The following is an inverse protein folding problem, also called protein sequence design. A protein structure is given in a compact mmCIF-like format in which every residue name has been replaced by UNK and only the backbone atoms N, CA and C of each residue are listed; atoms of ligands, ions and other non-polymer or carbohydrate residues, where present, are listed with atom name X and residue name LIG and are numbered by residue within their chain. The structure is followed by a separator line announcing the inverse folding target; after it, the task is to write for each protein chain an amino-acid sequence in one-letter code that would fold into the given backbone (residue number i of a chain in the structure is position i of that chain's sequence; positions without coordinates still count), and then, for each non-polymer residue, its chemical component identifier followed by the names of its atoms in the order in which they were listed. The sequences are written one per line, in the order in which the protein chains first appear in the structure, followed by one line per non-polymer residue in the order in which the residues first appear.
data_IF_426890364026
#
_entry.id   IF_426890364026
#
_cell.length_a   1.000
_cell.length_b   1.000
_cell.length_c   1.000
_cell.angle_alpha   90.00
_cell.angle_beta   90.00
_cell.angle_gamma   90.00
#
_symmetry.space_group_name_H-M   'P 1'
#
loop_
_entity.id
_entity.type
_entity.pdbx_description
1 polymer ?
#
# COMPACT_ATOMS: atom_id res chain seq x y z
N UNK A 1 -113.89 -79.95 -43.51
CA UNK A 1 -114.37 -81.76 -43.40
C UNK A 1 -114.05 -82.64 -42.51
N UNK A 2 -114.68 -83.33 -42.29
CA UNK A 2 -114.75 -84.06 -40.73
C UNK A 2 -113.77 -84.62 -41.02
N UNK A 3 -112.51 -84.43 -40.14
CA UNK A 3 -111.13 -85.33 -40.11
C UNK A 3 -111.38 -86.62 -39.55
N UNK A 4 -111.48 -87.66 -40.32
CA UNK A 4 -111.07 -89.07 -40.10
C UNK A 4 -109.62 -89.57 -40.09
N UNK A 5 -109.69 -90.62 -38.86
CA UNK A 5 -107.85 -90.89 -38.60
C UNK A 5 -108.08 -92.39 -39.45
N UNK A 6 -107.22 -92.64 -40.45
CA UNK A 6 -106.49 -93.78 -41.17
C UNK A 6 -104.92 -94.51 -40.40
N UNK A 7 -105.23 -95.28 -39.90
CA UNK A 7 -103.76 -96.21 -39.04
C UNK A 7 -103.28 -96.97 -40.42
N UNK A 8 -101.87 -97.02 -40.34
CA UNK A 8 -101.54 -97.35 -41.23
C UNK A 8 -100.87 -98.87 -40.46
N UNK A 9 -100.47 -100.31 -40.80
CA UNK A 9 -99.14 -100.55 -40.03
C UNK A 9 -98.25 -100.79 -41.14
N UNK A 10 -96.87 -100.28 -40.43
CA UNK A 10 -95.59 -99.92 -41.11
C UNK A 10 -94.55 -100.70 -40.01
N UNK A 11 -93.32 -100.76 -41.13
CA UNK A 11 -92.16 -101.72 -40.20
C UNK A 11 -91.40 -100.29 -39.66
N UNK A 12 -90.57 -100.31 -38.54
CA UNK A 12 -89.88 -99.29 -37.72
C UNK A 12 -88.96 -98.84 -38.79
N UNK A 13 -88.47 -98.76 -39.66
CA UNK A 13 -87.18 -98.63 -40.72
C UNK A 13 -88.01 -97.49 -41.54
N UNK A 14 -89.35 -98.27 -42.22
CA UNK A 14 -90.09 -97.08 -43.15
C UNK A 14 -90.33 -96.11 -42.42
N UNK A 15 -91.00 -96.19 -40.75
CA UNK A 15 -91.57 -95.17 -39.83
C UNK A 15 -90.74 -94.12 -39.83
N UNK A 16 -89.33 -94.71 -39.16
CA UNK A 16 -87.78 -93.32 -38.82
C UNK A 16 -87.93 -92.91 -40.43
N UNK A 17 -87.80 -93.13 -41.50
CA UNK A 17 -87.72 -92.69 -42.54
C UNK A 17 -88.53 -91.55 -42.77
N UNK A 18 -90.01 -91.87 -42.81
CA UNK A 18 -91.13 -90.67 -42.93
C UNK A 18 -90.52 -89.59 -42.00
N UNK A 19 -90.70 -90.18 -40.88
CA UNK A 19 -90.61 -89.20 -39.73
C UNK A 19 -89.49 -88.10 -39.62
N UNK A 20 -88.44 -88.41 -40.59
CA UNK A 20 -87.00 -87.77 -40.41
C UNK A 20 -87.16 -86.93 -42.28
N UNK A 21 -87.99 -87.62 -43.40
CA UNK A 21 -88.56 -86.47 -44.18
C UNK A 21 -90.08 -85.64 -43.92
N UNK A 22 -90.57 -86.13 -42.91
CA UNK A 22 -91.20 -84.47 -42.54
C UNK A 22 -90.26 -83.58 -41.69
N UNK A 23 -90.24 -83.75 -40.60
CA UNK A 23 -89.10 -83.22 -40.12
C UNK A 23 -88.06 -82.45 -41.10
N UNK A 24 -87.44 -82.95 -41.78
CA UNK A 24 -86.20 -82.01 -43.03
C UNK A 24 -87.05 -80.97 -43.64
N UNK A 25 -88.25 -81.40 -44.19
CA UNK A 25 -89.43 -80.87 -44.82
C UNK A 25 -90.03 -79.65 -43.86
N UNK A 26 -90.26 -79.54 -42.80
CA UNK A 26 -90.92 -78.24 -41.89
C UNK A 26 -92.43 -78.89 -41.85
N UNK A 27 -92.84 -79.70 -42.67
CA UNK A 27 -94.36 -80.04 -42.29
C UNK A 27 -95.20 -80.48 -41.44
N UNK A 28 -96.15 -80.51 -41.49
CA UNK A 28 -97.11 -81.04 -40.25
C UNK A 28 -97.06 -82.51 -41.14
N UNK A 29 -97.13 -83.76 -40.19
CA UNK A 29 -97.89 -85.05 -41.04
C UNK A 29 -98.92 -84.96 -41.82
N UNK A 30 -100.13 -84.37 -41.48
CA UNK A 30 -101.03 -84.28 -42.40
C UNK A 30 -100.79 -83.86 -43.50
N UNK A 31 -100.23 -82.67 -43.56
CA UNK A 31 -99.65 -81.82 -44.73
C UNK A 31 -98.91 -82.56 -46.01
N UNK A 32 -97.69 -83.26 -44.91
CA UNK A 32 -96.78 -84.10 -46.18
C UNK A 32 -97.45 -85.52 -46.71
N UNK A 33 -98.48 -85.55 -45.64
CA UNK A 33 -99.26 -86.74 -46.53
C UNK A 33 -100.04 -85.95 -47.27
N UNK A 34 -100.98 -85.46 -46.92
CA UNK A 34 -101.51 -85.00 -48.33
C UNK A 34 -100.85 -84.20 -49.56
N UNK A 35 -99.47 -84.28 -49.16
CA UNK A 35 -98.37 -83.48 -50.64
C UNK A 35 -97.65 -84.47 -51.74
N UNK A 36 -97.77 -85.68 -50.38
CA UNK A 36 -97.36 -87.52 -50.96
C UNK A 36 -98.52 -87.90 -51.75
N UNK A 37 -99.67 -87.39 -51.23
CA UNK A 37 -101.21 -88.46 -52.03
C UNK A 37 -101.13 -86.91 -53.15
N UNK A 38 -101.35 -86.09 -53.43
CA UNK A 38 -101.65 -85.31 -54.38
C UNK A 38 -99.94 -85.40 -55.41
N UNK A 39 -99.08 -86.03 -55.12
CA UNK A 39 -98.12 -86.02 -55.92
C UNK A 39 -98.40 -87.54 -56.24
N UNK A 40 -98.82 -88.56 -56.09
CA UNK A 40 -99.14 -89.85 -56.07
C UNK A 40 -100.31 -89.50 -57.08
N UNK A 41 -101.53 -89.07 -56.94
CA UNK A 41 -102.62 -89.11 -57.74
C UNK A 41 -102.07 -88.10 -58.85
N UNK A 42 -101.34 -87.02 -58.87
CA UNK A 42 -100.45 -86.76 -59.96
C UNK A 42 -100.15 -87.68 -61.04
N UNK A 43 -99.40 -88.33 -60.50
CA UNK A 43 -98.88 -89.69 -60.99
C UNK A 43 -99.45 -90.51 -62.10
N UNK A 44 -100.68 -90.66 -60.56
CA UNK A 44 -102.08 -91.85 -61.29
C UNK A 44 -102.75 -91.30 -62.43
N UNK A 45 -103.18 -89.89 -62.48
CA UNK A 45 -103.25 -89.19 -63.38
C UNK A 45 -102.26 -89.49 -64.47
N UNK A 46 -101.25 -89.12 -64.66
CA UNK A 46 -100.13 -89.56 -65.70
C UNK A 46 -100.32 -90.80 -66.31
N UNK A 47 -100.36 -92.10 -65.58
CA UNK A 47 -101.13 -93.28 -66.10
C UNK A 47 -102.77 -93.57 -66.93
N UNK A 48 -103.36 -92.51 -66.36
CA UNK A 48 -104.69 -93.18 -66.95
C UNK A 48 -104.97 -91.56 -67.64
N UNK A 49 -104.77 -90.59 -68.23
CA UNK A 49 -104.19 -90.01 -69.22
C UNK A 49 -103.58 -89.83 -69.98
N UNK A 50 -103.98 -90.43 -71.03
CA UNK A 50 -102.82 -90.32 -72.41
C UNK A 50 -102.03 -88.91 -73.13
N UNK A 51 -103.36 -88.46 -73.02
CA UNK A 51 -103.61 -86.65 -73.39
C UNK A 51 -102.88 -85.79 -72.75
N UNK A 52 -102.95 -85.79 -71.24
CA UNK A 52 -102.26 -84.87 -70.80
C UNK A 52 -100.88 -85.16 -70.38
N UNK A 53 -100.34 -86.36 -70.32
CA UNK A 53 -98.68 -86.97 -70.09
C UNK A 53 -97.73 -86.41 -70.68
N UNK A 54 -98.18 -85.23 -71.67
CA UNK A 54 -96.95 -84.34 -72.37
C UNK A 54 -96.66 -82.98 -71.49
N UNK A 55 -98.37 -82.63 -71.12
CA UNK A 55 -98.31 -81.15 -70.19
C UNK A 55 -97.64 -81.77 -69.15
N UNK A 56 -97.95 -82.66 -67.98
CA UNK A 56 -97.62 -82.63 -66.91
C UNK A 56 -95.86 -82.83 -67.22
N UNK A 57 -95.08 -83.99 -68.10
CA UNK A 57 -94.01 -84.14 -68.20
C UNK A 57 -93.19 -82.44 -68.44
N UNK A 58 -93.96 -81.72 -69.35
CA UNK A 58 -93.53 -80.38 -69.49
C UNK A 58 -93.37 -79.46 -68.15
N UNK A 59 -94.21 -79.07 -67.49
CA UNK A 59 -94.35 -78.81 -66.16
C UNK A 59 -93.33 -79.68 -64.91
N UNK A 60 -93.18 -80.76 -65.00
CA UNK A 60 -91.98 -81.28 -64.23
C UNK A 60 -90.49 -80.65 -64.97
N UNK A 61 -90.43 -80.73 -66.29
CA UNK A 61 -89.53 -80.25 -66.52
C UNK A 61 -89.36 -78.73 -66.25
N UNK A 62 -90.09 -77.43 -66.37
CA UNK A 62 -90.04 -76.26 -66.24
C UNK A 62 -89.97 -76.12 -64.59
N UNK A 63 -90.87 -77.03 -64.08
CA UNK A 63 -90.65 -77.04 -62.71
C UNK A 63 -88.78 -77.28 -61.97
N UNK A 64 -88.78 -78.20 -62.64
CA UNK A 64 -86.67 -78.66 -62.00
C UNK A 64 -86.03 -77.81 -63.15
N UNK A 65 -86.40 -76.87 -63.68
CA UNK A 65 -85.23 -75.82 -64.10
C UNK A 65 -85.73 -74.59 -63.36
N UNK A 66 -87.00 -74.51 -62.69
CA UNK A 66 -86.84 -73.47 -61.96
C UNK A 66 -86.09 -73.51 -60.16
N UNK A 67 -86.10 -75.07 -60.14
CA UNK A 67 -85.26 -75.23 -58.91
C UNK A 67 -83.75 -75.12 -59.33
N UNK A 68 -83.28 -75.44 -60.27
CA UNK A 68 -81.99 -75.66 -60.69
C UNK A 68 -81.68 -74.23 -60.38
N UNK A 69 -82.00 -72.97 -61.07
CA UNK A 69 -81.89 -71.96 -60.48
C UNK A 69 -82.12 -71.02 -59.72
N UNK A 70 -82.83 -71.54 -58.73
CA UNK A 70 -83.01 -70.97 -57.53
C UNK A 70 -81.93 -71.47 -56.52
N UNK A 71 -82.08 -72.88 -57.01
CA UNK A 71 -80.62 -73.38 -56.41
C UNK A 71 -79.42 -72.23 -56.58
N UNK A 72 -79.04 -72.57 -58.01
CA UNK A 72 -77.98 -71.26 -58.33
C UNK A 72 -77.98 -70.15 -57.50
N UNK A 73 -79.30 -69.58 -57.22
CA UNK A 73 -78.98 -67.95 -56.42
C UNK A 73 -78.28 -68.12 -55.65
N UNK A 74 -79.03 -69.21 -54.77
CA UNK A 74 -78.88 -69.25 -53.21
C UNK A 74 -77.22 -69.21 -53.23
N UNK A 75 -76.81 -70.50 -53.92
CA UNK A 75 -75.54 -70.68 -53.98
C UNK A 75 -74.19 -69.63 -54.47
N UNK A 76 -74.81 -69.01 -55.55
CA UNK A 76 -74.19 -67.23 -55.70
C UNK A 76 -74.42 -66.58 -54.58
N UNK A 77 -75.23 -66.25 -53.68
CA UNK A 77 -75.92 -65.07 -53.20
C UNK A 77 -74.91 -65.78 -51.80
N UNK A 78 -74.94 -67.21 -51.63
CA UNK A 78 -74.08 -67.71 -50.75
C UNK A 78 -72.66 -67.53 -50.66
N UNK A 79 -71.69 -67.31 -51.96
CA UNK A 79 -70.05 -66.84 -51.90
C UNK A 79 -70.24 -65.48 -52.06
N UNK A 80 -70.97 -64.64 -52.68
CA UNK A 80 -70.85 -63.24 -52.57
C UNK A 80 -71.11 -63.01 -51.23
N UNK A 81 -72.05 -63.37 -50.16
CA UNK A 81 -72.16 -63.27 -48.93
C UNK A 81 -70.91 -63.25 -48.66
N UNK A 82 -70.09 -65.06 -48.44
CA UNK A 82 -68.53 -64.95 -47.94
C UNK A 82 -67.45 -64.29 -48.01
N UNK A 83 -67.91 -63.78 -49.66
CA UNK A 83 -66.31 -62.78 -49.71
C UNK A 83 -66.63 -61.66 -49.60
N UNK A 84 -67.83 -61.15 -49.14
CA UNK A 84 -67.86 -59.48 -48.70
C UNK A 84 -67.40 -59.68 -46.81
N UNK A 85 -67.69 -60.99 -46.86
CA UNK A 85 -67.43 -61.13 -45.16
C UNK A 85 -65.95 -61.33 -44.99
N UNK A 86 -65.19 -61.96 -45.96
CA UNK A 86 -63.71 -62.17 -45.98
C UNK A 86 -63.25 -60.36 -45.99
N UNK A 87 -63.45 -60.06 -46.87
CA UNK A 87 -62.90 -58.59 -47.73
C UNK A 87 -63.43 -57.53 -46.20
N UNK A 88 -64.27 -58.05 -45.41
CA UNK A 88 -64.77 -57.09 -44.23
C UNK A 88 -64.04 -57.23 -43.09
N UNK A 89 -64.15 -58.53 -43.19
CA UNK A 89 -62.41 -58.94 -41.88
C UNK A 89 -61.64 -58.86 -41.93
N UNK A 90 -60.71 -58.94 -43.36
CA UNK A 90 -59.26 -58.51 -43.67
C UNK A 90 -59.22 -57.06 -43.85
N UNK A 91 -60.35 -56.41 -44.09
CA UNK A 91 -60.47 -54.41 -44.03
C UNK A 91 -60.32 -54.15 -42.69
N UNK A 92 -60.76 -55.25 -41.68
CA UNK A 92 -60.72 -54.91 -40.41
C UNK A 92 -59.63 -55.39 -39.63
N UNK A 93 -59.38 -56.23 -39.67
CA UNK A 93 -57.50 -56.50 -39.43
C UNK A 93 -56.26 -55.74 -39.74
N UNK A 94 -56.32 -55.18 -41.36
CA UNK A 94 -55.68 -54.19 -41.49
C UNK A 94 -56.04 -52.80 -40.96
N UNK A 95 -56.83 -52.29 -40.25
CA UNK A 95 -57.06 -51.08 -39.69
C UNK A 95 -56.96 -51.23 -37.83
N UNK A 96 -56.74 -52.35 -37.77
CA UNK A 96 -56.98 -52.64 -36.38
C UNK A 96 -55.11 -52.60 -36.08
N UNK A 97 -54.64 -53.28 -37.53
CA UNK A 97 -52.78 -53.26 -37.49
C UNK A 97 -52.44 -51.85 -37.60
N UNK A 98 -53.10 -50.91 -37.99
CA UNK A 98 -53.13 -49.35 -38.14
C UNK A 98 -52.79 -48.73 -36.90
N UNK A 99 -54.24 -48.92 -36.34
CA UNK A 99 -54.62 -48.45 -35.03
C UNK A 99 -53.28 -48.62 -34.02
N UNK A 100 -53.12 -50.13 -34.00
CA UNK A 100 -52.03 -50.59 -33.45
C UNK A 100 -50.32 -50.05 -33.42
N UNK A 101 -49.84 -49.57 -34.49
CA UNK A 101 -49.14 -48.76 -34.82
C UNK A 101 -49.26 -47.47 -34.53
N UNK A 102 -50.17 -46.66 -34.54
CA UNK A 102 -50.14 -45.40 -34.20
C UNK A 102 -50.41 -45.07 -32.54
N UNK A 103 -50.61 -46.02 -31.95
CA UNK A 103 -51.17 -46.29 -30.20
C UNK A 103 -49.47 -46.55 -30.05
N UNK A 104 -48.29 -47.27 -31.00
CA UNK A 104 -47.29 -47.66 -30.24
C UNK A 104 -46.56 -46.10 -30.70
N UNK A 105 -46.60 -45.70 -31.78
CA UNK A 105 -45.94 -44.21 -31.59
C UNK A 105 -46.19 -42.89 -31.31
N UNK A 106 -47.84 -43.27 -30.83
CA UNK A 106 -47.90 -41.87 -29.99
C UNK A 106 -47.33 -42.67 -28.45
N UNK A 107 -47.03 -43.62 -27.71
CA UNK A 107 -46.44 -44.13 -26.42
C UNK A 107 -45.09 -43.41 -26.60
N UNK A 108 -44.46 -43.89 -27.85
CA UNK A 108 -43.00 -43.45 -28.27
C UNK A 108 -42.86 -41.95 -28.34
N UNK A 109 -43.55 -41.18 -28.76
CA UNK A 109 -43.52 -39.90 -29.27
C UNK A 109 -43.62 -38.99 -27.50
N UNK A 110 -44.84 -39.58 -26.50
CA UNK A 110 -44.87 -39.02 -25.20
C UNK A 110 -43.67 -39.43 -24.34
N UNK A 111 -43.18 -40.65 -24.76
CA UNK A 111 -42.13 -40.98 -23.62
C UNK A 111 -40.47 -39.98 -24.19
N UNK A 112 -40.52 -39.82 -25.18
CA UNK A 112 -39.71 -38.86 -26.28
C UNK A 112 -39.61 -37.29 -25.52
N UNK A 113 -40.86 -36.90 -25.33
CA UNK A 113 -40.92 -35.59 -25.11
C UNK A 113 -41.40 -35.44 -23.49
N UNK A 114 -41.65 -36.39 -22.99
CA UNK A 114 -41.15 -36.55 -21.63
C UNK A 114 -39.46 -36.55 -21.08
N UNK A 115 -39.46 -37.34 -21.91
CA UNK A 115 -37.30 -37.20 -21.64
C UNK A 115 -36.89 -36.14 -21.92
N UNK A 116 -37.44 -35.34 -22.83
CA UNK A 116 -36.93 -33.57 -23.51
C UNK A 116 -37.35 -32.62 -22.22
N UNK A 117 -38.40 -32.75 -21.84
CA UNK A 117 -39.00 -31.92 -21.25
C UNK A 117 -38.08 -31.76 -20.02
N UNK A 118 -37.94 -32.81 -19.61
CA UNK A 118 -36.57 -33.56 -18.14
C UNK A 118 -35.50 -32.84 -18.39
N UNK A 119 -34.92 -33.14 -19.46
CA UNK A 119 -33.55 -32.41 -19.65
C UNK A 119 -33.65 -30.74 -19.87
N UNK A 120 -34.57 -30.05 -20.69
CA UNK A 120 -34.89 -28.95 -20.38
C UNK A 120 -34.99 -28.20 -19.04
N UNK A 121 -35.69 -28.93 -18.06
CA UNK A 121 -35.61 -28.92 -16.51
C UNK A 121 -34.14 -28.49 -16.04
N UNK A 122 -33.13 -29.88 -16.53
CA UNK A 122 -32.22 -29.89 -15.92
C UNK A 122 -31.09 -28.62 -16.58
N UNK A 123 -31.26 -28.64 -17.72
CA UNK A 123 -30.63 -27.28 -18.45
C UNK A 123 -30.83 -25.65 -17.79
N UNK A 124 -32.27 -25.56 -17.97
CA UNK A 124 -32.73 -24.69 -16.83
C UNK A 124 -32.23 -24.60 -15.32
N UNK A 125 -32.01 -25.55 -14.47
CA UNK A 125 -31.33 -25.77 -13.37
C UNK A 125 -29.70 -24.99 -13.50
N UNK A 126 -29.30 -26.21 -14.45
CA UNK A 126 -27.37 -25.82 -14.39
C UNK A 126 -27.73 -23.80 -15.01
N UNK A 127 -28.15 -23.92 -15.95
CA UNK A 127 -27.88 -22.36 -16.48
C UNK A 127 -28.09 -21.04 -15.30
N UNK A 128 -29.32 -21.39 -14.27
CA UNK A 128 -29.86 -20.43 -13.25
C UNK A 128 -28.18 -21.20 -12.17
N UNK A 129 -27.92 -22.01 -11.59
CA UNK A 129 -26.74 -22.20 -11.59
C UNK A 129 -25.58 -21.30 -11.77
N UNK A 130 -25.02 -21.59 -13.42
CA UNK A 130 -24.04 -20.85 -13.79
C UNK A 130 -24.59 -19.18 -13.44
N UNK A 131 -25.33 -18.52 -13.94
CA UNK A 131 -25.93 -17.23 -13.71
C UNK A 131 -25.64 -16.96 -12.47
N UNK A 132 -25.55 -17.53 -10.99
CA UNK A 132 -25.74 -17.38 -9.62
C UNK A 132 -23.83 -17.56 -9.85
N UNK A 133 -23.45 -18.23 -10.17
CA UNK A 133 -22.08 -18.50 -10.21
C UNK A 133 -21.13 -17.06 -10.86
N UNK A 134 -21.49 -16.99 -11.77
CA UNK A 134 -21.12 -15.57 -12.78
C UNK A 134 -21.41 -14.42 -11.85
N UNK A 135 -22.31 -14.05 -11.29
CA UNK A 135 -22.43 -13.01 -10.23
C UNK A 135 -21.67 -12.82 -9.22
N UNK A 136 -21.19 -14.48 -8.23
CA UNK A 136 -20.75 -14.13 -7.36
C UNK A 136 -19.33 -13.90 -8.08
N UNK A 137 -18.56 -14.40 -9.10
CA UNK A 137 -17.60 -13.86 -9.44
C UNK A 137 -17.25 -12.32 -9.69
N UNK A 138 -18.35 -11.96 -10.62
CA UNK A 138 -18.04 -10.32 -10.81
C UNK A 138 -17.92 -9.76 -9.54
N UNK A 139 -18.90 -10.05 -8.44
CA UNK A 139 -18.62 -9.28 -6.87
C UNK A 139 -17.43 -9.33 -5.93
N UNK A 140 -17.03 -11.06 -6.49
CA UNK A 140 -15.69 -10.99 -6.17
C UNK A 140 -14.57 -10.21 -6.96
N UNK A 141 -14.78 -9.72 -8.13
CA UNK A 141 -13.75 -9.32 -8.67
C UNK A 141 -14.19 -7.48 -8.89
N UNK A 142 -15.08 -7.03 -8.60
CA UNK A 142 -15.22 -5.73 -8.18
C UNK A 142 -14.89 -5.41 -6.39
N UNK A 143 -14.64 -6.11 -5.86
CA UNK A 143 -14.74 -6.09 -4.47
C UNK A 143 -12.86 -5.91 -4.58
N UNK A 144 -12.20 -6.89 -5.86
CA UNK A 144 -10.92 -7.29 -5.93
C UNK A 144 -10.25 -5.79 -6.60
N UNK A 145 -11.19 -5.59 -7.24
CA UNK A 145 -10.60 -4.30 -7.92
C UNK A 145 -10.73 -2.91 -6.85
N UNK A 146 -11.49 -2.63 -5.82
CA UNK A 146 -11.62 -1.62 -5.38
C UNK A 146 -10.22 -2.17 -4.21
N UNK A 147 -10.20 -3.09 -3.57
CA UNK A 147 -9.30 -3.47 -3.44
C UNK A 147 -7.63 -3.09 -3.17
N UNK A 148 -7.54 -3.47 -4.82
CA UNK A 148 -6.60 -3.12 -5.41
C UNK A 148 -6.19 -1.58 -5.36
N UNK A 149 -7.47 -0.53 -5.82
CA UNK A 149 -7.13 0.82 -5.58
C UNK A 149 -7.13 1.21 -4.13
N UNK A 150 -7.61 1.01 -3.20
CA UNK A 150 -7.19 1.23 -2.03
C UNK A 150 -6.06 0.98 -1.84
N UNK A 151 -4.94 -0.24 -2.08
CA UNK A 151 -3.57 -0.61 -2.11
C UNK A 151 -3.06 0.21 -2.46
N UNK A 152 -3.11 0.69 -3.77
CA UNK A 152 -2.15 1.65 -4.63
C UNK A 152 -2.44 3.13 -3.81
N UNK A 153 -3.59 3.56 -3.68
CA UNK A 153 -3.56 4.50 -2.89
C UNK A 153 -2.50 4.83 -1.67
N UNK A 154 -2.37 3.83 -0.94
CA UNK A 154 -1.69 3.56 0.42
C UNK A 154 -0.20 3.23 -0.22
N UNK A 155 -0.50 2.75 -1.30
CA UNK A 155 1.23 2.80 -1.11
C UNK A 155 1.73 4.21 -1.95
N UNK A 156 0.97 4.79 -2.64
CA UNK A 156 1.40 5.98 -3.58
C UNK A 156 1.93 6.84 -2.31
N UNK A 157 0.85 6.71 -0.96
CA UNK A 157 0.96 7.71 -0.14
C UNK A 157 2.26 7.81 1.14
N UNK A 158 2.45 6.12 0.95
CA UNK A 158 3.68 5.96 1.70
C UNK A 158 5.04 5.86 1.02
N UNK A 159 4.74 5.95 -0.23
CA UNK A 159 5.68 6.42 -1.28
C UNK A 159 6.11 8.07 -1.39
N UNK A 160 5.09 8.39 -0.93
CA UNK A 160 5.16 9.88 -0.80
C UNK A 160 5.61 10.48 0.45
N UNK A 161 5.42 9.49 1.51
CA UNK A 161 5.97 10.05 2.91
C UNK A 161 7.64 9.34 3.30
N UNK A 162 7.85 8.56 1.95
CA UNK A 162 9.29 7.57 1.66
C UNK A 162 10.14 8.70 1.54
N UNK A 163 9.37 9.43 0.11
CA UNK A 163 10.60 10.84 -0.28
C UNK A 163 10.73 11.93 1.03
N UNK A 164 9.42 11.89 1.28
CA UNK A 164 9.83 13.58 2.66
C UNK A 164 10.61 13.14 3.73
N UNK A 165 10.85 11.78 4.09
CA UNK A 165 11.86 10.98 5.09
C UNK A 165 13.57 10.92 4.40
N UNK A 166 13.22 10.64 3.09
CA UNK A 166 14.24 10.60 2.10
C UNK A 166 14.65 12.41 2.40
N UNK A 167 14.04 12.91 1.90
CA UNK A 167 14.39 14.86 1.88
C UNK A 167 14.91 15.00 3.41
N UNK A 168 14.31 15.09 4.57
CA UNK A 168 14.42 15.43 5.74
C UNK A 168 15.77 14.86 6.27
N UNK A 169 15.96 13.61 5.74
CA UNK A 169 17.28 13.01 6.16
C UNK A 169 18.34 13.96 5.18
N UNK A 170 18.34 14.28 3.90
CA UNK A 170 19.29 14.38 3.08
C UNK A 170 19.45 15.75 3.72
N UNK A 171 18.48 16.48 4.03
CA UNK A 171 18.36 18.21 4.92
C UNK A 171 19.24 17.99 6.39
N UNK A 172 19.24 16.75 7.41
CA UNK A 172 19.49 16.74 8.13
C UNK A 172 20.86 16.47 8.06
N UNK A 173 21.42 15.74 7.01
CA UNK A 173 22.94 15.28 6.64
C UNK A 173 23.78 16.69 6.25
N UNK A 174 23.10 17.25 5.62
CA UNK A 174 24.05 18.62 5.07
C UNK A 174 24.03 20.08 6.31
N UNK A 175 22.92 19.52 6.93
CA UNK A 175 22.65 20.25 8.46
C UNK A 175 23.76 19.91 9.45
N UNK A 176 23.68 18.48 9.59
CA UNK A 176 25.24 18.18 10.55
C UNK A 176 26.41 18.40 9.55
N UNK A 177 26.71 18.54 8.48
CA UNK A 177 27.61 18.79 7.63
C UNK A 177 28.48 20.11 7.68
N UNK A 178 27.16 21.10 8.20
CA UNK A 178 27.70 22.61 7.94
C UNK A 178 27.77 22.43 9.52
N UNK A 179 27.21 22.17 10.53
CA UNK A 179 27.82 22.31 12.48
C UNK A 179 29.01 21.82 12.19
N UNK A 180 29.54 20.55 11.53
CA UNK A 180 30.91 19.90 11.75
C UNK A 180 31.81 20.53 11.06
N UNK A 181 31.58 21.56 9.82
CA UNK A 181 32.25 22.56 9.80
C UNK A 181 32.57 23.86 10.35
N UNK A 182 31.18 24.09 10.62
CA UNK A 182 31.32 25.42 12.17
C UNK A 182 32.13 25.39 13.10
N UNK A 183 32.19 24.10 13.96
CA UNK A 183 32.96 23.36 14.59
C UNK A 183 34.12 23.51 14.28
N UNK A 184 34.59 23.13 13.80
CA UNK A 184 36.09 23.03 12.96
C UNK A 184 36.84 24.73 13.03
N UNK A 185 35.64 25.22 12.18
CA UNK A 185 35.60 26.93 12.03
C UNK A 185 36.03 27.57 13.71
N UNK A 186 35.34 27.54 14.27
CA UNK A 186 35.16 27.97 15.89
C UNK A 186 36.51 27.38 16.92
N UNK A 187 36.95 26.02 16.41
CA UNK A 187 38.06 24.96 17.11
C UNK A 187 39.42 26.39 16.80
N UNK A 188 39.75 26.26 15.40
CA UNK A 188 40.87 26.52 14.70
C UNK A 188 40.97 28.27 15.19
N UNK A 189 40.03 29.06 15.44
CA UNK A 189 39.54 30.54 15.45
C UNK A 189 39.91 30.28 17.29
N UNK A 190 39.25 29.65 17.97
CA UNK A 190 39.86 29.57 19.16
C UNK A 190 41.41 29.10 19.60
N UNK A 191 41.85 28.45 18.81
CA UNK A 191 43.52 28.36 18.73
C UNK A 191 43.95 29.63 18.71
N UNK A 192 43.62 30.53 17.04
CA UNK A 192 44.28 30.98 17.14
C UNK A 192 44.62 32.44 18.08
N UNK A 193 42.89 32.50 18.38
CA UNK A 193 42.47 33.41 19.85
C UNK A 193 43.47 33.53 20.64
N UNK A 194 43.41 32.00 21.59
CA UNK A 194 44.86 31.71 22.65
C UNK A 194 45.79 31.96 21.80
N UNK A 195 46.19 31.65 20.76
CA UNK A 195 48.23 32.13 20.41
C UNK A 195 48.11 33.94 20.68
N UNK A 196 47.24 34.49 20.38
CA UNK A 196 47.28 35.97 20.38
C UNK A 196 46.68 36.20 21.74
N UNK A 197 46.47 35.80 22.42
CA UNK A 197 46.06 35.99 23.92
C UNK A 197 47.58 35.42 24.85
N UNK A 198 48.27 34.66 24.34
CA UNK A 198 49.98 34.21 24.48
C UNK A 198 50.44 35.49 23.94
N UNK A 199 50.71 35.34 22.92
CA UNK A 199 51.87 36.79 22.35
C UNK A 199 51.33 37.82 23.08
N UNK A 200 50.13 38.28 23.15
CA UNK A 200 49.55 39.56 23.85
C UNK A 200 50.43 39.81 25.47
N UNK A 201 50.08 38.43 25.88
CA UNK A 201 50.46 38.12 27.38
C UNK A 201 52.04 38.24 27.44
N UNK A 202 52.92 37.18 26.51
CA UNK A 202 54.58 37.49 26.29
C UNK A 202 55.07 38.99 25.87
N UNK A 203 54.02 39.40 25.08
CA UNK A 203 54.65 40.95 24.93
C UNK A 203 54.06 42.30 26.10
N UNK A 204 53.17 41.99 26.87
CA UNK A 204 52.86 42.69 28.08
C UNK A 204 54.33 42.62 29.36
N UNK A 205 54.94 41.52 29.64
CA UNK A 205 55.71 40.67 29.96
C UNK A 205 57.19 41.34 29.55
N UNK A 206 57.69 41.92 27.93
CA UNK A 206 58.31 42.48 27.63
C UNK A 206 57.88 44.07 27.72
N UNK A 207 57.13 44.29 27.52
CA UNK A 207 56.98 46.14 27.94
C UNK A 207 56.81 46.25 29.65
N UNK A 208 56.89 44.95 30.61
CA UNK A 208 57.02 45.40 31.51
C UNK A 208 58.24 45.57 32.39
N UNK A 209 59.15 44.58 31.65
CA UNK A 209 60.65 44.68 31.73
C UNK A 209 61.27 45.69 31.42
N UNK A 210 60.79 45.89 29.99
CA UNK A 210 61.70 47.01 29.50
C UNK A 210 61.15 48.53 30.13
N UNK A 211 60.20 48.37 30.70
CA UNK A 211 59.49 49.78 31.78
C UNK A 211 60.49 49.77 33.02
N UNK A 212 60.85 48.35 33.42
CA UNK A 212 61.36 48.42 34.83
C UNK A 212 62.94 48.82 34.09
N UNK A 213 63.67 48.07 33.29
CA UNK A 213 64.56 48.72 32.77
C UNK A 213 65.11 50.15 32.36
N UNK A 214 64.02 50.94 32.06
CA UNK A 214 64.40 52.16 31.64
C UNK A 214 63.71 53.22 33.40
N UNK A 215 63.11 52.54 34.11
CA UNK A 215 63.06 53.28 35.59
C UNK A 215 64.39 52.85 36.12
N UNK A 216 64.95 51.35 36.17
CA UNK A 216 66.46 51.51 37.08
C UNK A 216 67.47 51.93 36.34
N UNK A 217 67.35 52.63 34.91
CA UNK A 217 68.31 53.17 34.29
C UNK A 217 68.34 55.04 34.62
N UNK A 218 66.94 55.43 34.43
CA UNK A 218 66.82 56.52 35.51
C UNK A 218 66.73 56.69 36.35
N UNK A 219 66.54 56.24 37.39
CA UNK A 219 67.01 55.89 39.12
C UNK A 219 68.62 56.11 38.97
N UNK A 220 69.24 55.43 38.43
CA UNK A 220 70.58 55.32 38.10
C UNK A 220 71.57 56.81 37.71
N UNK A 221 70.22 57.18 36.57
CA UNK A 221 71.02 58.73 36.33
C UNK A 221 70.88 59.99 37.18
N UNK A 222 69.18 59.85 38.15
CA UNK A 222 69.05 60.68 39.59
C UNK A 222 70.38 60.30 40.25
N UNK A 223 70.64 59.08 40.54
CA UNK A 223 71.59 58.93 41.75
C UNK A 223 73.29 59.54 41.04
N UNK A 224 73.28 59.33 40.03
CA UNK A 224 74.15 60.22 39.43
C UNK A 224 74.37 61.68 39.51
N UNK A 225 73.18 62.26 39.08
CA UNK A 225 73.09 63.34 39.01
C UNK A 225 73.08 64.51 40.92
N UNK A 226 72.33 63.43 41.58
CA UNK A 226 72.34 63.64 42.82
C UNK A 226 73.80 63.76 43.37
N UNK A 227 74.59 62.12 43.47
CA UNK A 227 76.29 62.45 43.50
C UNK A 227 77.29 64.01 43.02
N UNK A 228 76.40 63.97 41.36
CA UNK A 228 77.42 65.23 41.08
C UNK A 228 77.24 66.39 42.02
N UNK A 229 76.29 66.91 42.37
CA UNK A 229 75.23 67.92 42.83
C UNK A 229 76.09 68.25 44.29
N UNK A 230 76.66 66.69 44.81
CA UNK A 230 76.77 66.87 46.47
C UNK A 230 78.60 66.98 45.62
N UNK A 231 78.92 66.65 44.70
CA UNK A 231 80.60 66.40 44.78
C UNK A 231 80.56 68.47 44.19
N UNK A 232 79.56 68.85 43.76
CA UNK A 232 79.84 70.41 43.34
C UNK A 232 79.04 70.92 44.34
N UNK A 233 78.84 70.77 45.22
CA UNK A 233 78.44 71.44 47.10
C UNK A 233 79.60 71.25 48.17
N UNK A 234 80.21 70.17 47.71
CA UNK A 234 81.53 70.03 48.17
C UNK A 234 82.03 70.82 47.88
N UNK A 235 82.78 71.13 46.45
CA UNK A 235 83.67 72.02 45.98
C UNK A 235 83.17 73.28 46.37
N UNK A 236 82.22 73.81 46.36
CA UNK A 236 81.77 74.89 46.80
C UNK A 236 81.81 75.42 47.95
N UNK A 237 81.49 74.63 48.93
CA UNK A 237 81.99 74.69 50.39
C UNK A 237 83.48 74.29 50.85
N UNK A 238 84.61 74.02 50.02
CA UNK A 238 85.75 74.07 50.51
C UNK A 238 86.28 75.40 49.64
N UNK A 239 85.80 76.20 48.85
CA UNK A 239 86.27 77.02 47.89
C UNK A 239 85.82 78.04 49.26
N UNK A 240 84.60 78.22 49.77
CA UNK A 240 84.31 78.91 50.90
C UNK A 240 85.14 78.86 52.26
N UNK A 241 85.82 77.94 51.76
CA UNK A 241 86.67 77.48 53.42
C UNK A 241 87.70 77.88 53.53
N UNK A 242 88.39 77.94 51.83
CA UNK A 242 89.54 78.34 51.52
C UNK A 242 89.82 79.91 51.22
N UNK A 243 88.60 80.56 50.93
CA UNK A 243 88.57 81.93 50.62
C UNK A 243 87.86 82.79 52.60
N UNK A 244 87.70 82.03 53.33
CA UNK A 244 87.66 82.84 54.81
C UNK A 244 89.39 82.06 55.34
N UNK A 245 89.76 81.08 55.17
CA UNK A 245 90.97 81.17 55.65
C UNK A 245 91.99 82.09 54.75
N UNK A 246 91.82 82.47 53.28
CA UNK A 246 92.83 83.47 53.09
C UNK A 246 92.60 84.95 53.82
N UNK A 247 91.27 85.18 54.02
CA UNK A 247 90.46 86.19 54.99
C UNK A 247 91.28 86.22 56.19
N UNK A 248 91.11 85.05 56.59
CA UNK A 248 91.96 84.76 58.27
C UNK A 248 93.64 85.37 58.33
N UNK A 249 94.37 84.60 56.76
CA UNK A 249 95.65 85.42 56.47
C UNK A 249 96.00 86.48 56.31
N UNK A 250 95.23 86.71 55.35
CA UNK A 250 95.69 88.74 55.80
C UNK A 250 95.05 89.58 56.99
N UNK A 251 94.35 89.23 57.39
CA UNK A 251 93.71 90.01 58.94
C UNK A 251 94.97 89.54 59.73
N UNK A 252 95.43 88.10 59.44
CA UNK A 252 96.71 88.06 60.69
C UNK A 252 98.15 88.65 60.35
N UNK A 253 98.20 88.65 58.98
CA UNK A 253 99.32 89.67 58.33
C UNK A 253 99.06 91.18 58.72
N UNK A 254 97.79 91.62 58.32
CA UNK A 254 97.38 93.40 58.80
C UNK A 254 97.61 93.34 60.51
N UNK A 255 97.40 92.71 61.55
CA UNK A 255 97.65 92.61 62.95
C UNK A 255 99.04 92.52 62.72
N UNK A 256 100.09 91.77 62.40
CA UNK A 256 101.01 91.60 62.34
C UNK A 256 102.00 92.71 61.89
N UNK A 257 102.10 93.17 61.22
CA UNK A 257 101.90 94.84 60.61
C UNK A 257 101.51 95.94 61.49
N UNK A 258 100.30 95.89 62.13
CA UNK A 258 100.45 96.84 63.69
C UNK A 258 101.39 96.54 64.78
N UNK A 259 101.59 95.51 64.85
CA UNK A 259 102.27 94.70 66.29
C UNK A 259 103.69 95.58 65.86
N UNK A 260 103.85 95.01 64.37
CA UNK A 260 105.67 95.91 63.87
C UNK A 260 106.19 97.01 64.43
N UNK A 261 104.62 97.97 63.84
CA UNK A 261 104.49 99.81 63.85
C UNK A 261 104.59 100.03 65.48
N UNK A 262 104.30 99.32 66.52
CA UNK A 262 104.22 99.67 67.79
C UNK A 262 105.38 99.33 68.39
N UNK A 263 106.47 98.78 67.81
CA UNK A 263 108.01 98.63 68.28
C UNK A 263 108.57 99.51 68.01
N UNK A 264 108.13 99.60 66.37
CA UNK A 264 109.02 101.27 66.10
C UNK A 264 108.99 102.65 66.84
N UNK A 265 107.92 102.33 67.48
CA UNK A 265 107.04 103.61 68.09
C UNK A 265 107.70 103.74 69.14
N UNK A 266 107.76 102.78 70.32
CA UNK A 266 108.81 102.34 71.11
C UNK A 266 110.10 102.95 71.42
N UNK A 267 111.01 102.22 70.18
CA UNK A 267 112.35 102.45 69.93
C UNK A 267 112.88 103.85 70.03
N UNK A 268 111.46 104.75 69.27
CA UNK A 268 111.46 106.07 68.58
C UNK A 268 112.15 106.90 70.62
N UNK A 269 110.80 106.55 71.42
CA UNK A 269 110.68 107.22 72.56
C UNK A 269 111.72 106.74 73.32
N UNK A 270 112.83 105.77 73.34
CA UNK A 270 113.90 105.76 74.13
C UNK A 270 115.11 106.31 73.84
N UNK A 271 115.14 107.01 72.29
CA UNK A 271 116.33 107.66 71.66
C UNK A 271 115.89 109.08 72.16
N UNK A 272 114.82 109.88 72.31
CA UNK A 272 114.84 111.19 72.75
C UNK A 272 114.95 110.83 74.21
N UNK A 273 114.70 110.28 74.93
CA UNK A 273 115.30 110.37 77.01
C UNK A 273 116.94 110.32 76.81
N UNK A 274 117.25 109.33 76.24
CA UNK A 274 119.06 109.65 76.28
C UNK A 274 119.54 111.05 75.33
N UNK A 275 118.82 111.40 74.92
CA UNK A 275 119.45 113.17 74.71
C UNK A 275 119.12 114.13 75.88
N UNK A 276 117.91 114.22 76.30
CA UNK A 276 118.03 114.54 77.15
C UNK A 276 118.88 114.29 78.53
N UNK A 277 119.71 113.51 79.00
CA UNK A 277 120.52 113.26 79.97
C UNK A 277 121.47 113.52 79.64
N UNK A 278 121.89 113.95 78.57
CA UNK A 278 123.59 114.37 78.30
C UNK A 278 123.44 115.68 78.51
N UNK A 279 122.67 116.29 78.05
CA UNK A 279 122.75 117.78 78.17
C UNK A 279 122.40 118.59 79.70
N UNK A 280 122.07 117.67 80.31
CA UNK A 280 121.92 118.40 81.91
C UNK A 280 123.46 118.01 82.77
N UNK A 281 124.44 116.99 82.19
CA UNK A 281 125.94 116.65 83.02
C UNK A 281 126.72 117.81 82.90
N UNK A 282 126.92 118.09 81.45
CA UNK A 282 127.97 119.08 81.05
C UNK A 282 127.43 120.61 81.25
N UNK A 283 126.46 120.78 81.81
CA UNK A 283 126.05 122.18 82.78
C UNK A 283 127.04 122.28 84.00
N UNK A 284 126.78 121.22 84.55
CA UNK A 284 127.00 121.04 86.28
C UNK A 284 128.96 121.30 86.45
N UNK A 285 129.78 120.79 85.00
CA UNK A 285 130.80 120.96 85.40
C UNK A 285 131.91 122.17 85.01
N UNK A 286 130.93 123.22 84.37
CA UNK A 286 131.20 124.94 83.66
C UNK A 286 131.49 125.68 85.28
N UNK A 287 129.72 125.44 86.03
CA UNK A 287 129.94 126.33 87.33
C UNK A 287 130.95 125.75 88.55
N UNK A 288 131.56 124.62 88.55
CA UNK A 288 132.35 123.98 89.58
C UNK A 288 134.21 124.90 88.98
N UNK A 289 134.03 124.78 87.84
CA UNK A 289 135.35 125.07 87.62
C UNK A 289 135.87 127.12 87.52
N UNK A 290 135.06 127.87 87.85
CA UNK A 290 134.69 128.98 87.77
C UNK A 290 134.97 129.33 89.76
N UNK A 291 134.80 128.66 90.29
CA UNK A 291 135.35 128.75 91.61
C UNK A 291 136.56 128.58 92.16
N UNK A 292 137.47 128.43 90.98
CA UNK A 292 138.62 128.22 91.39
C UNK A 292 140.07 128.64 90.65
N UNK A 293 139.93 129.95 90.18
CA UNK A 293 140.98 131.20 90.07
C UNK A 293 139.54 132.31 90.10
N UNK A 294 140.10 133.68 90.36
CA UNK A 294 141.59 133.96 91.08
C UNK A 294 141.09 134.65 91.76
N UNK A 295 140.99 135.28 93.41
CA UNK A 295 143.00 135.53 94.20
C UNK A 295 143.89 134.68 93.03
#
# INVERSE_FOLDING_TARGET
MAETTKGFKMTDDLKNRINSTIEASGMTDKDWIEAVTNLWVMRDVKNGMPDFQKDISELELHTNRINELVMNMIQRASFEKEEIYRNTEELKESKNQMIEECQFEISDLKKQLQASLEEMDRFKQMKDEAERLVRQMEEASENNRLLIQEYKEKNDTLTGLVNEFRQGYEESKSCKDQVNQLTQQIANLQQELNKEQENVKSLDETWEETLRQAEERHQAELERIIEKKEVEKERELLQIRTEFQDKLQKSNEESTIKIQSFYERIEQLRKETEKELKKQSEAYEKQIEQIKKQK
#
